data_IF_468728000425
#
_entry.id   IF_468728000425
#
_cell.length_a   1.000
_cell.length_b   1.000
_cell.length_c   1.000
_cell.angle_alpha   90.00
_cell.angle_beta   90.00
_cell.angle_gamma   90.00
#
_symmetry.space_group_name_H-M   'P 1'
#
loop_
_entity.id
_entity.type
_entity.pdbx_description
1 polymer ?
#
# COMPACT_ATOMS: atom_id res chain seq x y z
N UNK A 1 11.51 -6.30 -27.94
CA UNK A 1 10.97 -7.11 -29.14
C UNK A 1 9.07 -7.51 -28.54
N UNK A 2 8.43 -6.72 -29.56
CA UNK A 2 6.67 -6.50 -29.69
C UNK A 2 6.69 -8.21 -29.75
N UNK A 3 5.75 -9.04 -28.49
CA UNK A 3 5.41 -10.16 -28.83
C UNK A 3 3.94 -10.24 -29.11
N UNK A 4 3.96 -10.60 -30.23
CA UNK A 4 2.04 -10.83 -30.97
C UNK A 4 2.03 -12.75 -30.50
N UNK A 5 0.71 -12.98 -30.08
CA UNK A 5 0.42 -14.39 -30.20
C UNK A 5 -0.50 -14.64 -30.36
N UNK A 6 -1.24 -16.08 -31.40
CA UNK A 6 -2.00 -16.25 -31.99
C UNK A 6 -2.75 -17.87 -31.30
N UNK A 7 -3.67 -17.19 -31.05
CA UNK A 7 -4.37 -18.82 -30.48
C UNK A 7 -4.71 -20.07 -31.37
N UNK A 8 -5.21 -19.53 -32.85
CA UNK A 8 -5.73 -20.51 -34.03
C UNK A 8 -5.08 -19.80 -34.99
N UNK A 9 -4.58 -20.14 -36.05
CA UNK A 9 -4.14 -20.18 -37.50
C UNK A 9 -4.87 -20.83 -38.36
N UNK A 10 -6.26 -19.98 -39.29
CA UNK A 10 -6.78 -21.12 -40.04
C UNK A 10 -6.79 -21.12 -41.44
N UNK A 11 -6.17 -21.57 -41.98
CA UNK A 11 -5.88 -21.22 -43.59
C UNK A 11 -6.87 -22.66 -44.52
N UNK A 12 -8.03 -21.45 -45.41
CA UNK A 12 -8.65 -22.34 -46.17
C UNK A 12 -8.45 -22.32 -47.25
N UNK A 13 -8.14 -23.43 -48.59
CA UNK A 13 -8.13 -23.20 -49.51
C UNK A 13 -9.28 -23.57 -49.92
N UNK A 14 -9.46 -23.24 -51.37
CA UNK A 14 -10.91 -23.96 -51.92
C UNK A 14 -10.61 -24.40 -53.84
N UNK A 15 -10.17 -25.89 -54.28
CA UNK A 15 -9.87 -26.22 -55.05
C UNK A 15 -10.71 -27.39 -55.80
N UNK A 16 -11.67 -26.92 -56.94
CA UNK A 16 -11.99 -27.68 -57.28
C UNK A 16 -12.13 -28.61 -58.20
N UNK A 17 -12.08 -29.68 -58.03
CA UNK A 17 -11.41 -30.72 -58.86
C UNK A 17 -10.62 -31.40 -58.40
N UNK A 18 -10.07 -31.24 -57.19
CA UNK A 18 -8.67 -31.47 -57.14
C UNK A 18 -8.91 -33.12 -56.46
N UNK A 19 -7.99 -34.56 -56.80
CA UNK A 19 -8.22 -35.43 -56.36
C UNK A 19 -7.47 -35.71 -54.55
N UNK A 20 -8.05 -36.27 -53.89
CA UNK A 20 -7.55 -35.92 -52.72
C UNK A 20 -6.34 -36.14 -52.11
N UNK A 21 -5.56 -37.35 -53.23
CA UNK A 21 -4.23 -37.74 -53.25
C UNK A 21 -3.13 -35.77 -53.38
N UNK A 22 -3.98 -35.67 -54.51
CA UNK A 22 -2.78 -34.29 -54.75
C UNK A 22 -3.61 -33.10 -53.15
N UNK A 23 -4.54 -33.12 -52.62
CA UNK A 23 -5.00 -32.25 -51.93
C UNK A 23 -4.04 -32.10 -50.71
N UNK A 24 -3.58 -33.73 -50.48
CA UNK A 24 -2.58 -34.12 -49.01
C UNK A 24 -0.81 -33.39 -49.66
N UNK A 25 -1.11 -33.74 -50.21
CA UNK A 25 0.46 -32.93 -51.04
C UNK A 25 0.24 -31.72 -50.94
N UNK A 26 -0.48 -30.86 -51.24
CA UNK A 26 -0.71 -29.25 -51.31
C UNK A 26 -0.89 -29.12 -49.62
N UNK A 27 -1.46 -29.56 -49.15
CA UNK A 27 -1.55 -29.40 -47.41
C UNK A 27 0.06 -29.79 -46.69
N UNK A 28 0.25 -30.40 -46.99
CA UNK A 28 2.52 -30.80 -46.51
C UNK A 28 2.78 -29.90 -47.14
N UNK A 29 2.96 -29.05 -48.00
CA UNK A 29 3.34 -28.03 -48.93
C UNK A 29 3.05 -26.57 -48.15
N UNK A 30 1.87 -26.49 -48.08
CA UNK A 30 1.39 -25.05 -47.10
C UNK A 30 1.91 -25.31 -45.65
N UNK A 31 1.78 -26.26 -44.85
CA UNK A 31 2.38 -26.20 -43.79
C UNK A 31 4.19 -26.26 -43.78
N UNK A 32 4.79 -26.46 -44.91
CA UNK A 32 6.28 -26.07 -45.23
C UNK A 32 6.31 -24.27 -45.26
N UNK A 33 4.93 -24.17 -46.09
CA UNK A 33 5.39 -22.61 -46.33
C UNK A 33 4.65 -21.76 -45.60
N UNK A 34 3.71 -21.97 -44.56
CA UNK A 34 3.46 -21.03 -43.57
C UNK A 34 4.67 -21.30 -42.55
N UNK A 35 5.06 -22.37 -42.21
CA UNK A 35 5.98 -22.01 -41.35
C UNK A 35 7.36 -21.25 -41.28
N UNK A 36 7.79 -21.33 -43.40
CA UNK A 36 8.92 -20.08 -43.58
C UNK A 36 9.24 -19.37 -44.34
N UNK A 37 7.43 -18.57 -44.49
CA UNK A 37 7.70 -17.39 -45.36
C UNK A 37 6.44 -16.66 -44.40
N UNK A 38 5.29 -17.44 -44.49
CA UNK A 38 4.13 -16.87 -43.70
C UNK A 38 4.56 -16.51 -42.28
N UNK A 39 4.72 -17.18 -41.33
CA UNK A 39 5.24 -17.15 -39.97
C UNK A 39 6.11 -15.88 -39.82
N UNK A 40 7.20 -15.50 -40.18
CA UNK A 40 7.72 -14.23 -40.70
C UNK A 40 6.86 -13.18 -40.91
N UNK A 41 5.98 -13.13 -42.09
CA UNK A 41 4.89 -12.46 -42.65
C UNK A 41 4.56 -11.31 -41.36
N UNK A 42 3.47 -12.77 -41.04
CA UNK A 42 2.76 -12.06 -39.73
C UNK A 42 3.76 -11.69 -38.33
N UNK A 43 4.89 -11.91 -38.26
CA UNK A 43 5.44 -11.74 -37.32
C UNK A 43 5.98 -10.16 -37.38
N UNK A 44 6.65 -9.58 -39.07
CA UNK A 44 6.78 -8.32 -39.19
C UNK A 44 5.81 -7.97 -39.35
N UNK A 45 4.45 -7.79 -40.06
CA UNK A 45 3.52 -7.36 -40.18
C UNK A 45 2.61 -6.61 -38.46
N UNK A 46 2.31 -7.53 -38.19
CA UNK A 46 1.92 -7.43 -36.49
C UNK A 46 3.05 -6.25 -35.79
N UNK A 47 4.76 -6.75 -35.52
CA UNK A 47 5.46 -5.91 -34.97
C UNK A 47 5.39 -4.24 -36.16
N UNK A 48 4.92 -4.10 -37.19
CA UNK A 48 4.82 -3.05 -38.04
C UNK A 48 3.06 -2.51 -37.59
N UNK A 49 2.16 -2.99 -37.16
CA UNK A 49 0.47 -2.47 -36.71
C UNK A 49 0.61 -2.26 -35.46
N UNK A 50 1.27 -2.38 -34.99
CA UNK A 50 0.75 -2.39 -33.23
C UNK A 50 1.96 -1.25 -32.81
N UNK A 51 1.97 -0.25 -32.13
CA UNK A 51 2.26 0.48 -31.89
C UNK A 51 3.39 -0.11 -30.48
N UNK A 52 4.59 0.70 -29.92
CA UNK A 52 4.75 -0.30 -28.77
C UNK A 52 4.34 1.10 -27.31
N UNK A 53 4.33 -0.88 -26.61
CA UNK A 53 3.55 -0.51 -25.28
C UNK A 53 2.09 -0.57 -25.54
N UNK A 54 1.78 -0.67 -26.80
CA UNK A 54 0.35 -1.21 -26.83
C UNK A 54 -0.47 -2.55 -26.93
N UNK A 55 -1.02 -2.85 -26.32
CA UNK A 55 -1.61 -4.44 -26.56
C UNK A 55 -3.35 -4.79 -26.81
N UNK A 56 -3.02 -4.92 -28.76
CA UNK A 56 -4.18 -4.73 -29.37
C UNK A 56 -4.40 -6.27 -29.57
N UNK A 57 -5.97 -6.35 -29.37
CA UNK A 57 -6.79 -7.55 -29.07
C UNK A 57 -7.91 -7.75 -29.86
N UNK A 58 -7.12 -8.47 -31.12
CA UNK A 58 -8.53 -8.96 -32.54
C UNK A 58 -8.60 -10.36 -31.35
N UNK A 59 -10.23 -10.44 -31.71
CA UNK A 59 -10.76 -11.79 -31.54
C UNK A 59 -10.36 -12.74 -32.83
N UNK A 60 -10.74 -12.15 -34.12
CA UNK A 60 -10.54 -12.67 -35.32
C UNK A 60 -10.16 -11.24 -36.39
N UNK A 61 -9.25 -11.96 -37.06
CA UNK A 61 -8.71 -11.56 -38.17
C UNK A 61 -8.86 -12.16 -39.84
N UNK A 62 -9.60 -11.66 -40.62
CA UNK A 62 -10.03 -12.54 -41.65
C UNK A 62 -9.17 -11.85 -42.92
N UNK A 63 -8.75 -12.82 -44.26
CA UNK A 63 -7.91 -11.88 -44.52
C UNK A 63 -8.00 -12.46 -46.14
N UNK A 64 -8.81 -12.31 -46.79
CA UNK A 64 -9.10 -12.74 -48.32
C UNK A 64 -8.17 -12.74 -49.32
N UNK A 65 -7.89 -13.50 -49.93
CA UNK A 65 -6.83 -13.77 -50.58
C UNK A 65 -7.00 -13.50 -51.73
N UNK A 66 -8.14 -13.73 -52.26
CA UNK A 66 -9.01 -13.96 -53.40
C UNK A 66 -8.44 -15.04 -54.47
N UNK A 67 -8.08 -15.19 -55.63
CA UNK A 67 -7.91 -16.45 -56.48
C UNK A 67 -6.92 -16.49 -57.11
N UNK A 68 -6.01 -17.37 -56.96
CA UNK A 68 -3.98 -17.69 -57.79
C UNK A 68 -4.13 -18.94 -58.50
N UNK A 69 -3.39 -19.31 -59.37
CA UNK A 69 -2.85 -20.20 -60.17
C UNK A 69 -2.07 -20.90 -58.81
N UNK A 70 -2.39 -22.34 -59.24
CA UNK A 70 -1.92 -23.20 -58.22
C UNK A 70 -0.18 -23.51 -58.25
N UNK A 71 0.32 -23.65 -59.58
CA UNK A 71 1.56 -23.16 -59.98
C UNK A 71 2.68 -22.07 -59.79
N UNK A 72 1.58 -21.26 -59.36
CA UNK A 72 2.47 -20.09 -58.41
C UNK A 72 2.24 -19.47 -56.99
N UNK A 73 1.59 -20.55 -56.42
CA UNK A 73 1.28 -20.41 -54.90
C UNK A 73 2.63 -20.36 -54.21
N UNK A 74 4.01 -20.81 -54.23
CA UNK A 74 5.09 -20.38 -53.65
C UNK A 74 5.35 -18.69 -53.55
N UNK A 75 4.97 -18.39 -54.51
CA UNK A 75 5.26 -16.76 -54.84
C UNK A 75 4.08 -16.07 -54.88
N UNK A 76 2.87 -15.93 -55.08
CA UNK A 76 1.60 -15.49 -54.89
C UNK A 76 1.09 -15.43 -53.72
N UNK A 77 1.19 -17.08 -52.69
CA UNK A 77 0.58 -16.57 -51.89
C UNK A 77 1.17 -15.54 -50.67
N UNK A 78 2.42 -15.86 -50.57
CA UNK A 78 3.35 -15.09 -49.74
C UNK A 78 3.33 -13.51 -49.59
N UNK A 79 3.21 -13.02 -51.20
CA UNK A 79 3.07 -11.48 -51.89
C UNK A 79 1.80 -11.23 -51.12
N UNK A 80 0.78 -11.94 -51.76
CA UNK A 80 -0.56 -11.37 -51.44
C UNK A 80 -0.89 -10.93 -49.80
N UNK A 81 -1.07 -12.26 -49.14
CA UNK A 81 -0.86 -12.31 -48.04
C UNK A 81 -0.59 -11.46 -46.88
N UNK A 82 1.03 -10.55 -47.23
CA UNK A 82 1.45 -10.02 -46.66
C UNK A 82 0.51 -8.31 -46.55
N UNK A 83 0.25 -8.39 -47.93
CA UNK A 83 -0.28 -7.12 -48.37
C UNK A 83 -1.78 -7.12 -47.69
N UNK A 84 -2.21 -8.07 -47.58
CA UNK A 84 -3.69 -8.23 -47.39
C UNK A 84 -3.96 -8.13 -45.86
N UNK A 85 -3.15 -8.75 -45.72
CA UNK A 85 -2.51 -8.77 -43.78
C UNK A 85 -2.22 -7.67 -43.23
N UNK A 86 -1.83 -6.81 -43.87
CA UNK A 86 -1.24 -5.38 -43.26
C UNK A 86 -2.60 -4.38 -43.33
N UNK A 87 -3.24 -4.73 -44.10
CA UNK A 87 -5.03 -3.81 -44.72
C UNK A 87 -5.91 -4.71 -43.40
N UNK A 88 -5.92 -5.45 -43.17
CA UNK A 88 -6.79 -6.14 -42.52
C UNK A 88 -6.43 -6.10 -40.91
N UNK A 89 -5.51 -6.37 -40.61
CA UNK A 89 -5.13 -5.53 -39.51
C UNK A 89 -5.14 -4.27 -38.94
N UNK A 90 -4.70 -3.71 -39.58
CA UNK A 90 -4.84 -1.83 -39.28
C UNK A 90 -6.33 -1.59 -39.21
N UNK A 91 -7.41 -2.53 -40.34
CA UNK A 91 -9.11 -1.64 -40.28
C UNK A 91 -9.26 -2.90 -38.34
N UNK A 92 -8.81 -3.86 -38.76
CA UNK A 92 -9.46 -4.70 -37.02
C UNK A 92 -9.05 -3.66 -35.72
N UNK A 93 -7.46 -3.33 -36.16
CA UNK A 93 -6.73 -1.89 -34.83
C UNK A 93 -7.83 -0.96 -34.92
N UNK A 94 -7.77 -0.37 -36.26
CA UNK A 94 -8.70 1.07 -36.15
C UNK A 94 -10.23 0.98 -35.48
N UNK A 95 -10.87 -0.31 -35.49
CA UNK A 95 -12.06 -0.63 -35.45
C UNK A 95 -12.10 -0.71 -34.16
N UNK A 96 -11.17 -1.47 -33.40
CA UNK A 96 -10.77 -1.74 -31.73
C UNK A 96 -10.58 -0.49 -31.25
N UNK A 97 -9.90 0.70 -31.66
CA UNK A 97 -9.74 1.88 -31.38
C UNK A 97 -11.33 2.22 -31.37
N UNK A 98 -11.97 2.16 -32.58
CA UNK A 98 -13.39 3.28 -32.56
C UNK A 98 -14.16 2.64 -31.15
N UNK A 99 -14.06 1.49 -31.02
CA UNK A 99 -14.90 1.01 -30.09
C UNK A 99 -14.06 1.14 -28.28
N UNK A 100 -13.50 1.15 -28.27
CA UNK A 100 -11.85 1.84 -27.15
C UNK A 100 -12.63 3.21 -26.84
N UNK A 101 -12.81 3.82 -27.35
CA UNK A 101 -13.07 4.86 -27.46
C UNK A 101 -14.29 5.26 -27.49
N UNK A 102 -15.64 4.59 -27.71
CA UNK A 102 -16.95 4.94 -27.54
C UNK A 102 -17.09 4.08 -26.24
N UNK A 103 -16.26 3.37 -26.10
CA UNK A 103 -17.06 2.75 -24.31
C UNK A 103 -15.91 3.68 -23.56
N UNK A 104 -15.19 4.26 -23.61
CA UNK A 104 -14.40 5.49 -22.31
C UNK A 104 -13.48 4.38 -22.42
N UNK A 105 -12.82 3.47 -22.17
CA UNK A 105 -12.07 2.05 -21.80
C UNK A 105 -10.39 3.13 -22.68
N UNK A 106 -9.29 2.99 -21.79
CA UNK A 106 -8.29 2.98 -22.16
C UNK A 106 -7.71 1.75 -22.23
N UNK A 107 -6.85 1.00 -23.57
CA UNK A 107 -6.72 -0.22 -23.76
C UNK A 107 -5.72 -0.70 -22.80
N UNK A 108 -4.60 -0.20 -22.31
CA UNK A 108 -3.32 0.08 -21.06
C UNK A 108 -4.49 -0.67 -20.04
N UNK A 109 -4.87 0.36 -19.55
CA UNK A 109 -5.83 -0.17 -17.84
C UNK A 109 -6.64 -1.34 -18.20
N UNK A 110 -7.67 -1.44 -19.19
CA UNK A 110 -8.59 -2.77 -19.62
C UNK A 110 -7.36 -3.46 -19.38
N UNK A 111 -6.42 -3.87 -20.10
CA UNK A 111 -5.30 -4.76 -20.35
C UNK A 111 -5.25 -5.31 -18.30
N UNK A 112 -4.48 -4.13 -17.78
CA UNK A 112 -3.67 -4.37 -16.71
C UNK A 112 -5.07 -5.13 -15.49
N UNK A 113 -5.92 -4.14 -15.53
CA UNK A 113 -7.55 -4.68 -14.85
C UNK A 113 -7.53 -6.27 -15.32
N UNK A 114 -8.04 -6.91 -16.17
CA UNK A 114 -7.75 -7.77 -16.56
C UNK A 114 -6.73 -9.12 -16.32
N UNK A 115 -6.12 -8.69 -16.86
CA UNK A 115 -4.30 -9.44 -15.75
C UNK A 115 -4.69 -10.05 -14.69
N UNK A 116 -4.80 -8.93 -13.40
CA UNK A 116 -5.31 -9.13 -12.33
C UNK A 116 -6.37 -9.90 -12.01
N UNK A 117 -7.41 -9.50 -12.45
CA UNK A 117 -8.64 -10.61 -12.17
C UNK A 117 -8.74 -12.07 -12.75
N UNK A 118 -7.99 -12.09 -14.20
CA UNK A 118 -7.74 -13.37 -14.46
C UNK A 118 -6.74 -13.72 -13.42
N UNK A 119 -5.85 -13.37 -13.18
CA UNK A 119 -5.32 -13.76 -11.96
C UNK A 119 -5.81 -14.15 -10.94
N UNK A 120 -6.31 -13.08 -10.64
CA UNK A 120 -7.32 -13.59 -8.70
C UNK A 120 -8.05 -14.96 -8.94
N UNK A 121 -8.54 -14.67 -10.03
CA UNK A 121 -9.59 -15.99 -10.18
C UNK A 121 -9.35 -17.36 -10.55
N UNK A 122 -8.05 -17.45 -11.08
CA UNK A 122 -7.82 -18.52 -11.93
C UNK A 122 -6.49 -18.96 -11.25
N UNK A 123 -5.40 -17.88 -10.57
CA UNK A 123 -4.24 -18.41 -10.41
C UNK A 123 -3.55 -18.82 -11.51
N UNK A 124 -3.77 -18.25 -13.04
CA UNK A 124 -3.15 -18.70 -13.94
C UNK A 124 -3.19 -17.21 -14.23
N UNK A 125 -2.03 -16.67 -15.29
CA UNK A 125 -2.03 -15.59 -16.16
C UNK A 125 -3.17 -15.88 -17.47
N UNK A 126 -3.69 -15.07 -17.91
CA UNK A 126 -4.05 -14.75 -19.26
C UNK A 126 -3.11 -15.40 -20.54
N UNK A 127 -3.59 -15.94 -20.97
CA UNK A 127 -2.83 -17.16 -22.48
C UNK A 127 -1.79 -15.80 -23.38
N UNK A 128 -2.34 -14.35 -23.34
CA UNK A 128 -1.71 -13.52 -23.78
C UNK A 128 -0.47 -12.86 -23.16
N UNK A 129 -0.24 -13.64 -21.57
CA UNK A 129 1.09 -12.93 -20.88
C UNK A 129 1.75 -13.73 -20.82
N UNK A 130 3.28 -13.88 -21.34
CA UNK A 130 4.60 -15.00 -21.45
C UNK A 130 5.06 -15.04 -20.02
N UNK A 131 4.74 -15.86 -19.03
CA UNK A 131 5.20 -16.02 -18.04
C UNK A 131 5.46 -17.66 -17.55
N UNK A 132 7.02 -18.09 -17.92
CA UNK A 132 7.03 -19.45 -17.67
C UNK A 132 7.22 -19.54 -15.73
N UNK A 133 7.83 -18.79 -15.64
CA UNK A 133 8.13 -18.31 -13.88
C UNK A 133 7.38 -18.17 -13.60
N UNK A 134 7.23 -18.34 -11.61
CA UNK A 134 6.49 -17.35 -10.71
C UNK A 134 7.41 -15.52 -11.19
N UNK A 135 8.60 -15.85 -11.42
CA UNK A 135 9.60 -14.31 -10.61
C UNK A 135 8.31 -13.72 -12.35
N UNK A 136 8.40 -13.89 -12.97
CA UNK A 136 7.82 -13.47 -14.21
C UNK A 136 7.04 -12.88 -14.17
N UNK A 137 5.89 -14.08 -13.40
CA UNK A 137 4.60 -13.76 -13.06
C UNK A 137 4.02 -12.36 -12.29
N UNK A 138 5.50 -12.31 -11.30
CA UNK A 138 5.06 -10.82 -10.12
C UNK A 138 5.75 -9.78 -10.93
N UNK A 139 6.60 -10.09 -11.94
CA UNK A 139 6.68 -8.99 -12.76
C UNK A 139 5.85 -8.29 -13.44
N UNK A 140 4.99 -9.15 -14.49
CA UNK A 140 4.16 -8.84 -14.90
C UNK A 140 3.15 -8.60 -14.33
N UNK A 141 2.20 -8.92 -13.09
CA UNK A 141 1.50 -8.48 -12.02
C UNK A 141 1.91 -6.53 -11.56
N UNK A 142 2.96 -7.04 -11.34
CA UNK A 142 3.94 -5.35 -11.03
C UNK A 142 3.66 -4.58 -12.15
N UNK A 143 3.81 -4.82 -13.29
CA UNK A 143 3.58 -3.95 -14.52
C UNK A 143 2.56 -3.25 -14.66
N UNK A 144 1.79 -4.66 -14.40
CA UNK A 144 0.10 -4.14 -14.39
C UNK A 144 -0.78 -3.03 -13.20
N UNK A 145 0.30 -2.98 -12.46
CA UNK A 145 -0.54 -2.15 -11.58
C UNK A 145 0.42 -1.02 -11.41
N UNK A 146 1.50 -0.75 -12.07
CA UNK A 146 2.02 0.55 -12.61
C UNK A 146 1.30 0.93 -13.62
N UNK A 147 1.03 0.74 -14.62
CA UNK A 147 0.19 1.20 -15.71
C UNK A 147 -1.11 1.52 -14.89
N UNK A 148 -1.74 0.43 -13.90
CA UNK A 148 -2.85 1.25 -13.33
C UNK A 148 -2.80 2.94 -12.87
N UNK A 149 -1.34 2.86 -11.93
CA UNK A 149 -1.15 3.81 -11.45
C UNK A 149 -0.95 4.91 -12.16
N UNK A 150 -0.44 4.99 -13.75
CA UNK A 150 -0.21 5.64 -14.41
C UNK A 150 -1.90 6.51 -14.87
N UNK A 151 -3.34 6.09 -15.10
CA UNK A 151 -4.43 6.16 -15.39
C UNK A 151 -4.71 7.55 -14.62
N UNK A 152 -5.62 8.80 -15.36
CA UNK A 152 -5.64 9.65 -14.53
C UNK A 152 -7.06 9.37 -13.09
N UNK A 153 -7.77 8.51 -13.31
CA UNK A 153 -8.36 7.90 -11.73
C UNK A 153 -8.15 5.79 -11.53
N UNK A 154 -6.82 6.25 -10.99
CA UNK A 154 -6.37 4.75 -10.55
C UNK A 154 -7.39 4.27 -9.24
N UNK A 155 -7.62 4.55 -8.77
CA UNK A 155 -8.44 4.54 -7.76
C UNK A 155 -9.66 4.56 -7.62
N UNK A 156 -10.36 4.76 -8.61
CA UNK A 156 -12.07 3.86 -8.80
C UNK A 156 -11.59 2.89 -9.28
N UNK A 157 -10.79 2.61 -10.50
CA UNK A 157 -10.64 1.20 -11.32
C UNK A 157 -10.49 0.19 -10.25
N UNK A 158 -9.25 0.46 -9.29
CA UNK A 158 -8.63 -0.63 -8.58
C UNK A 158 -9.39 -0.97 -7.56
N UNK A 159 -10.38 -0.31 -6.63
CA UNK A 159 -10.95 -0.32 -5.46
C UNK A 159 -12.37 -0.67 -6.32
N UNK A 160 -13.14 -0.59 -7.30
CA UNK A 160 -14.03 -1.66 -8.31
C UNK A 160 -13.43 -3.18 -8.67
N UNK A 161 -12.42 -3.40 -8.98
CA UNK A 161 -12.15 -4.52 -9.00
C UNK A 161 -11.83 -5.41 -7.87
N UNK A 162 -10.83 -4.76 -6.90
CA UNK A 162 -10.61 -5.37 -5.59
C UNK A 162 -11.76 -5.43 -5.14
N UNK A 163 -13.08 -4.89 -5.15
CA UNK A 163 -14.24 -4.88 -4.02
C UNK A 163 -15.01 -6.27 -4.74
N UNK A 164 -15.03 -6.45 -6.45
CA UNK A 164 -15.27 -7.57 -6.60
C UNK A 164 -14.51 -8.96 -5.71
N UNK A 165 -13.17 -8.85 -6.04
CA UNK A 165 -12.27 -10.12 -5.59
C UNK A 165 -12.59 -9.81 -4.42
N UNK A 166 -12.69 -9.49 -2.86
CA UNK A 166 -13.25 -9.62 -1.71
C UNK A 166 -14.09 -9.97 -1.53
N UNK A 167 -15.52 -9.62 -2.30
CA UNK A 167 -16.51 -10.62 -2.14
C UNK A 167 -16.01 -12.40 -2.26
N UNK A 168 -14.68 -12.57 -2.58
CA UNK A 168 -14.41 -13.99 -2.66
C UNK A 168 -12.70 -14.23 -1.94
N UNK A 169 -13.03 -14.53 -0.57
CA UNK A 169 -11.60 -14.59 -0.17
C UNK A 169 -10.84 -15.13 -0.83
N UNK A 170 -10.94 -16.87 -1.59
CA UNK A 170 -9.78 -17.70 -1.88
C UNK A 170 -9.22 -16.80 -3.28
N UNK A 171 -10.09 -16.06 -4.32
CA UNK A 171 -9.25 -15.31 -5.08
C UNK A 171 -8.13 -14.19 -4.76
N UNK A 172 -8.84 -13.55 -3.67
CA UNK A 172 -7.89 -12.50 -2.98
C UNK A 172 -6.72 -12.98 -2.61
N UNK A 173 -6.74 -14.33 -1.88
CA UNK A 173 -5.55 -14.89 -1.10
C UNK A 173 -4.56 -15.12 -2.12
N UNK A 174 -5.05 -15.82 -3.63
CA UNK A 174 -4.49 -15.86 -4.68
C UNK A 174 -3.03 -14.76 -4.98
N UNK A 175 -3.80 -13.41 -5.07
CA UNK A 175 -3.46 -12.54 -5.47
C UNK A 175 -2.24 -12.01 -4.34
N UNK A 176 -3.08 -11.91 -3.28
CA UNK A 176 -1.79 -12.07 -1.87
C UNK A 176 -0.48 -12.79 -1.78
N UNK A 177 -0.54 -14.38 -2.32
CA UNK A 177 0.04 -15.20 -2.24
C UNK A 177 1.54 -14.76 -3.53
N UNK A 178 1.39 -14.31 -5.09
CA UNK A 178 2.23 -13.89 -5.60
C UNK A 178 2.63 -12.64 -5.60
N UNK A 179 2.25 -11.80 -4.33
CA UNK A 179 2.44 -10.60 -4.16
C UNK A 179 3.61 -10.62 -3.46
N UNK A 180 4.23 -9.78 -2.83
CA UNK A 180 5.32 -9.61 -2.08
C UNK A 180 4.17 -8.17 -1.06
N UNK A 181 5.03 -7.94 0.23
CA UNK A 181 4.66 -7.20 1.03
C UNK A 181 4.64 -5.51 0.44
N UNK A 182 5.52 -5.37 -0.30
CA UNK A 182 6.08 -4.34 -1.04
C UNK A 182 4.90 -3.70 -2.33
N UNK A 183 4.41 -4.79 -2.66
CA UNK A 183 3.11 -4.76 -4.00
C UNK A 183 1.67 -4.63 -3.44
N UNK A 184 1.72 -5.11 -1.73
CA UNK A 184 0.70 -5.32 -1.54
C UNK A 184 0.33 -4.04 -0.49
N UNK A 185 1.45 -3.45 -0.23
CA UNK A 185 1.31 -1.72 0.42
C UNK A 185 1.03 -1.34 -0.73
N UNK A 186 1.59 -0.64 -1.98
CA UNK A 186 1.51 -0.37 -2.95
C UNK A 186 -0.08 -0.36 -3.23
N UNK A 187 -0.69 -1.81 -3.80
CA UNK A 187 -2.28 -2.06 -4.19
C UNK A 187 -3.10 -1.15 -2.96
N UNK A 188 -2.67 -1.40 -1.91
CA UNK A 188 -3.77 -1.25 -0.73
C UNK A 188 -3.50 0.27 -0.88
N UNK A 189 -2.33 1.02 -0.93
CA UNK A 189 -2.01 2.91 -0.81
C UNK A 189 -2.62 3.27 -1.77
N UNK A 190 -3.06 2.75 -3.45
CA UNK A 190 -3.50 3.63 -3.82
C UNK A 190 -5.19 3.23 -3.99
N UNK A 191 -5.68 1.80 -3.36
CA UNK A 191 -7.22 1.59 -3.47
C UNK A 191 -7.60 2.92 -1.67
N UNK A 192 -6.61 2.71 -0.81
CA UNK A 192 -7.08 4.03 -0.15
C UNK A 192 -6.59 5.21 -0.59
N UNK A 193 -7.39 6.54 0.17
CA UNK A 193 -7.23 7.47 -0.23
C UNK A 193 -5.84 8.14 -0.08
N UNK A 194 -5.04 8.61 -0.59
CA UNK A 194 -3.80 8.83 0.00
C UNK A 194 -3.62 10.17 1.35
N UNK A 195 -4.78 10.43 1.78
CA UNK A 195 -4.76 11.20 3.01
C UNK A 195 -5.60 9.98 4.40
N UNK A 196 -6.22 9.03 3.99
CA UNK A 196 -6.71 8.30 4.38
C UNK A 196 -5.78 7.08 5.07
N UNK A 197 -6.17 6.79 6.32
CA UNK A 197 -5.96 5.52 6.97
C UNK A 197 -5.65 4.23 6.27
N UNK A 198 -5.83 4.16 5.04
CA UNK A 198 -5.74 2.89 4.29
C UNK A 198 -4.19 2.73 4.24
N UNK A 199 -3.64 4.01 3.59
CA UNK A 199 -1.93 3.84 3.19
C UNK A 199 -0.99 3.57 4.80
N UNK A 200 -1.84 4.44 5.74
CA UNK A 200 -1.00 4.07 6.99
C UNK A 200 -1.16 2.94 7.55
N UNK A 201 -2.13 2.10 7.97
CA UNK A 201 -2.42 0.76 7.75
C UNK A 201 -1.63 -0.49 6.74
N UNK A 202 -1.25 -0.14 5.49
CA UNK A 202 -0.70 -0.67 4.76
C UNK A 202 0.54 -0.33 5.01
N UNK A 203 1.60 0.27 5.40
CA UNK A 203 3.05 1.31 6.45
C UNK A 203 3.01 0.29 7.27
N UNK A 204 2.24 0.05 7.82
CA UNK A 204 2.40 -0.81 9.33
C UNK A 204 2.20 -2.06 9.02
N UNK A 205 1.77 -2.42 9.06
CA UNK A 205 1.47 -4.25 8.15
C UNK A 205 2.61 -4.36 7.57
N UNK A 206 3.36 -3.76 6.88
CA UNK A 206 4.19 -3.90 6.08
C UNK A 206 5.79 -4.09 7.36
N UNK A 207 5.90 -2.61 8.07
CA UNK A 207 6.43 -3.08 9.19
C UNK A 207 6.47 -4.44 9.87
N UNK A 208 5.17 -4.86 10.53
CA UNK A 208 4.98 -5.53 11.52
C UNK A 208 5.64 -7.14 11.26
N UNK A 209 5.32 -7.42 9.47
CA UNK A 209 5.48 -8.24 8.47
C UNK A 209 6.96 -8.53 8.85
N UNK A 210 7.87 -7.60 8.26
CA UNK A 210 9.34 -7.56 8.70
C UNK A 210 9.83 -7.72 10.07
N UNK A 211 9.29 -6.91 10.94
CA UNK A 211 9.81 -7.30 12.58
C UNK A 211 9.36 -8.60 13.20
N UNK A 212 8.31 -9.58 12.45
CA UNK A 212 7.93 -10.95 12.76
C UNK A 212 8.92 -11.72 11.96
N UNK A 213 9.91 -11.87 13.17
CA UNK A 213 10.94 -12.28 12.90
C UNK A 213 10.84 -14.10 12.84
N UNK A 214 11.95 -15.02 12.45
CA UNK A 214 11.69 -16.62 12.16
C UNK A 214 11.48 -17.43 13.14
N UNK A 215 10.88 -16.97 14.35
CA UNK A 215 9.73 -17.71 15.37
C UNK A 215 8.61 -17.52 15.80
N UNK A 216 8.24 -16.87 14.43
CA UNK A 216 6.48 -17.12 14.21
C UNK A 216 6.30 -19.05 13.79
N UNK A 217 5.08 -19.48 14.08
CA UNK A 217 4.86 -20.65 13.20
C UNK A 217 4.22 -20.86 11.98
N UNK A 218 3.79 -19.80 11.84
CA UNK A 218 3.03 -19.74 10.64
C UNK A 218 2.80 -18.59 10.19
N UNK A 219 4.24 -17.80 9.53
CA UNK A 219 4.12 -16.24 9.16
C UNK A 219 3.61 -16.37 7.47
N UNK A 220 3.77 -17.32 7.02
CA UNK A 220 2.65 -17.33 5.73
C UNK A 220 1.24 -17.25 5.85
N UNK A 221 0.87 -17.91 6.84
CA UNK A 221 -0.78 -17.39 6.90
C UNK A 221 -1.14 -16.46 7.74
N UNK A 222 -0.68 -16.03 9.16
CA UNK A 222 -0.55 -14.62 9.43
C UNK A 222 -0.10 -13.26 8.24
N UNK A 223 0.54 -13.55 7.61
CA UNK A 223 0.74 -12.64 6.34
C UNK A 223 -0.86 -12.33 5.10
N UNK A 224 -1.31 -13.32 5.04
CA UNK A 224 -2.46 -13.86 4.26
C UNK A 224 -3.37 -12.90 5.06
N UNK A 225 -3.78 -13.54 6.23
CA UNK A 225 -4.39 -13.07 7.13
C UNK A 225 -4.71 -11.58 7.43
N UNK A 226 -3.35 -10.72 7.38
CA UNK A 226 -3.28 -9.75 7.75
C UNK A 226 -3.72 -8.80 6.87
N UNK A 227 -3.19 -9.65 5.47
CA UNK A 227 -3.38 -8.78 4.35
C UNK A 227 -4.84 -8.68 3.86
N UNK A 228 -5.70 -9.88 4.30
CA UNK A 228 -6.82 -10.25 3.47
C UNK A 228 -7.47 -9.38 4.36
N UNK A 229 -7.65 -8.76 5.92
CA UNK A 229 -8.60 -8.04 6.54
C UNK A 229 -8.14 -6.80 6.16
N UNK A 230 -7.06 -6.38 5.52
CA UNK A 230 -6.90 -4.74 5.39
C UNK A 230 -7.36 -4.30 4.18
N UNK A 231 -7.16 -5.50 3.23
CA UNK A 231 -7.80 -5.12 1.93
C UNK A 231 -9.53 -5.58 2.16
N UNK A 232 -9.91 -6.40 2.89
CA UNK A 232 -11.56 -6.48 3.28
C UNK A 232 -11.88 -4.72 4.41
N UNK A 233 -11.42 -4.37 4.66
CA UNK A 233 -11.50 -3.19 5.45
C UNK A 233 -11.56 -2.03 4.82
N UNK A 234 -10.63 -1.92 3.94
CA UNK A 234 -10.24 -0.64 2.93
C UNK A 234 -11.36 -0.34 1.67
N UNK A 235 -11.98 -1.87 1.57
CA UNK A 235 -12.52 -1.93 0.44
C UNK A 235 -14.24 -1.80 0.90
N UNK A 236 -14.77 -2.56 1.73
CA UNK A 236 -16.17 -2.52 2.72
C UNK A 236 -16.08 -0.82 3.06
N UNK A 237 -15.54 -0.11 3.82
CA UNK A 237 -15.73 0.54 4.85
C UNK A 237 -15.74 2.60 4.07
N UNK A 238 -15.56 2.20 3.39
CA UNK A 238 -15.33 3.68 2.65
C UNK A 238 -15.44 5.16 3.59
N UNK A 239 -13.92 4.61 4.21
CA UNK A 239 -13.22 5.82 5.22
C UNK A 239 -13.71 5.95 6.53
N UNK A 240 -14.85 5.21 6.92
CA UNK A 240 -15.12 5.44 7.95
C UNK A 240 -14.53 4.94 9.41
N UNK A 241 -13.61 5.76 9.81
CA UNK A 241 -13.38 5.73 11.06
C UNK A 241 -13.21 4.31 12.80
N UNK A 242 -12.15 3.42 12.32
CA UNK A 242 -12.36 2.78 12.86
C UNK A 242 -10.63 3.20 13.33
N UNK A 243 -10.03 3.29 14.37
CA UNK A 243 -8.65 3.02 14.79
C UNK A 243 -7.97 2.13 13.99
N UNK A 244 -7.15 2.18 13.22
CA UNK A 244 -6.45 1.08 12.66
C UNK A 244 -5.22 0.40 13.79
N UNK A 245 -4.84 0.82 14.96
CA UNK A 245 -4.72 0.45 16.07
C UNK A 245 -5.33 -0.67 16.77
N UNK A 246 -6.37 -0.30 17.30
CA UNK A 246 -7.72 -0.67 17.97
C UNK A 246 -8.12 -2.07 16.76
N UNK A 247 -8.08 -1.73 15.46
CA UNK A 247 -8.45 -3.06 15.25
C UNK A 247 -7.41 -4.36 14.81
N UNK A 248 -5.64 -3.85 14.47
CA UNK A 248 -4.91 -4.81 14.38
C UNK A 248 -4.59 -5.28 15.79
N UNK A 249 -5.16 -4.78 16.91
CA UNK A 249 -5.44 -5.47 18.70
C UNK A 249 -6.22 -5.99 18.66
N UNK A 250 -7.48 -6.05 18.10
CA UNK A 250 -8.72 -6.88 17.83
C UNK A 250 -8.44 -8.14 17.05
N UNK A 251 -7.61 -7.92 16.45
CA UNK A 251 -7.22 -9.12 15.59
C UNK A 251 -6.15 -9.82 16.14
N UNK A 252 -4.83 -9.31 16.86
CA UNK A 252 -4.13 -10.07 17.39
C UNK A 252 -4.51 -11.16 18.44
N UNK A 253 -5.75 -10.09 19.09
CA UNK A 253 -6.26 -11.13 20.18
C UNK A 253 -7.22 -11.77 20.14
N UNK A 254 -8.14 -11.80 18.80
CA UNK A 254 -8.35 -12.96 18.19
C UNK A 254 -8.00 -14.52 17.76
N UNK A 255 -6.33 -14.30 17.96
CA UNK A 255 -5.87 -15.55 17.31
C UNK A 255 -5.05 -16.32 18.58
N UNK A 256 -5.41 -17.39 18.23
CA UNK A 256 -5.33 -18.38 19.74
C UNK A 256 -3.84 -18.49 19.52
N UNK A 257 -3.17 -18.62 18.51
CA UNK A 257 -1.42 -18.88 18.50
C UNK A 257 -0.38 -18.07 18.56
N UNK A 258 -1.17 -16.51 19.21
CA UNK A 258 -0.26 -15.34 19.00
C UNK A 258 -0.05 -15.37 21.03
N UNK A 259 1.02 -15.07 21.35
CA UNK A 259 1.98 -14.40 22.38
C UNK A 259 2.02 -13.52 22.47
N UNK A 260 1.21 -11.93 23.44
CA UNK A 260 1.44 -11.09 23.32
C UNK A 260 2.79 -9.92 23.85
N UNK A 261 3.73 -10.99 24.13
CA UNK A 261 4.59 -10.15 25.09
C UNK A 261 5.70 -9.16 24.53
N UNK A 262 5.38 -8.48 23.49
CA UNK A 262 6.67 -7.71 22.34
C UNK A 262 5.95 -6.99 20.88
N UNK A 263 5.04 -7.49 20.65
CA UNK A 263 4.76 -6.90 19.67
C UNK A 263 3.38 -5.70 19.94
N UNK A 264 2.67 -6.11 20.96
CA UNK A 264 1.84 -4.84 21.06
C UNK A 264 2.40 -3.64 21.26
N UNK A 265 3.29 -3.05 21.98
CA UNK A 265 4.17 -1.84 22.04
C UNK A 265 4.73 -1.32 20.81
N UNK A 266 5.47 -2.24 19.90
CA UNK A 266 5.85 -1.85 19.12
C UNK A 266 4.99 -1.42 17.73
N UNK A 267 3.83 -2.54 17.86
CA UNK A 267 2.36 -1.94 17.21
C UNK A 267 1.72 -0.67 17.53
N UNK A 268 1.70 -0.15 18.96
CA UNK A 268 1.20 0.77 19.09
C UNK A 268 1.96 2.15 18.97
N UNK A 269 3.58 1.64 19.28
CA UNK A 269 4.17 2.54 18.80
C UNK A 269 4.12 3.24 17.14
N UNK A 270 4.18 2.18 16.27
CA UNK A 270 4.02 2.39 15.16
C UNK A 270 2.84 3.15 14.59
N UNK A 271 1.33 2.36 15.27
CA UNK A 271 0.47 2.85 15.00
C UNK A 271 0.34 4.67 15.70
N UNK A 272 0.70 4.70 16.77
CA UNK A 272 0.77 6.10 17.09
C UNK A 272 1.64 7.18 16.23
N UNK A 273 2.44 6.51 15.93
CA UNK A 273 3.93 7.17 14.67
C UNK A 273 2.35 7.54 13.39
N UNK A 274 2.10 6.78 12.90
CA UNK A 274 1.02 6.64 11.19
C UNK A 274 -0.05 7.59 11.72
N UNK A 275 -0.67 7.52 12.88
CA UNK A 275 -2.05 8.14 13.07
C UNK A 275 -1.33 9.57 13.07
N UNK A 276 -0.46 10.34 14.01
CA UNK A 276 0.45 11.21 13.89
C UNK A 276 0.78 12.00 12.63
N UNK A 277 1.38 11.18 11.75
CA UNK A 277 1.50 11.53 9.94
C UNK A 277 0.43 11.95 9.26
N UNK A 278 -0.91 10.80 9.48
CA UNK A 278 -1.97 10.70 8.71
C UNK A 278 -2.56 12.44 9.10
N UNK A 279 -2.64 12.71 10.34
CA UNK A 279 -2.78 13.81 10.76
C UNK A 279 -2.32 15.43 10.70
N UNK A 280 -1.31 15.15 9.28
CA UNK A 280 -0.25 16.09 9.28
C UNK A 280 0.41 16.38 10.38
N UNK A 281 0.72 15.98 11.20
CA UNK A 281 2.02 16.00 12.06
C UNK A 281 3.27 15.17 11.75
N UNK A 282 4.03 16.21 11.15
CA UNK A 282 5.39 15.59 11.05
C UNK A 282 6.21 15.09 11.84
N UNK A 283 6.26 13.90 12.23
CA UNK A 283 6.41 12.83 13.82
C UNK A 283 7.88 13.18 13.56
N UNK A 284 8.42 13.50 12.68
CA UNK A 284 9.93 14.16 12.68
C UNK A 284 10.94 14.30 13.85
N UNK A 285 10.52 12.50 14.25
CA UNK A 285 11.38 11.87 15.61
C UNK A 285 12.57 11.45 15.39
N UNK A 286 13.31 12.23 14.63
CA UNK A 286 14.90 12.28 15.02
C UNK A 286 15.28 11.67 16.55
N UNK A 287 15.42 10.12 16.30
CA UNK A 287 15.99 9.80 17.34
C UNK A 287 17.37 11.44 18.09
N UNK A 288 16.98 11.88 18.90
CA UNK A 288 18.11 13.01 19.61
C UNK A 288 19.56 12.36 18.97
N UNK A 289 20.43 13.00 18.05
CA UNK A 289 21.59 13.05 18.08
C UNK A 289 22.32 13.19 19.17
N UNK A 290 22.96 11.91 19.74
CA UNK A 290 23.37 12.05 21.31
C UNK A 290 24.37 13.52 21.32
N UNK A 291 24.04 14.17 22.26
CA UNK A 291 24.66 15.40 22.65
C UNK A 291 23.94 16.39 22.70
N UNK A 292 22.08 16.68 22.44
CA UNK A 292 21.51 17.50 22.62
C UNK A 292 20.50 17.40 24.69
N UNK A 293 21.48 17.98 25.41
CA UNK A 293 20.84 18.07 26.37
C UNK A 293 19.65 18.98 26.50
N UNK A 294 18.17 18.44 26.98
CA UNK A 294 17.36 19.43 26.97
C UNK A 294 17.28 20.51 27.78
N UNK A 295 17.13 21.72 26.84
CA UNK A 295 17.57 23.01 27.72
C UNK A 295 16.75 23.40 29.23
N UNK A 296 17.53 24.08 30.06
CA UNK A 296 16.71 24.36 30.92
C UNK A 296 15.92 24.55 31.51
N UNK A 297 15.10 25.34 30.87
CA UNK A 297 13.19 25.51 30.43
C UNK A 297 12.52 24.21 30.24
N UNK A 298 13.29 22.74 30.07
CA UNK A 298 12.66 21.81 29.83
C UNK A 298 12.29 20.97 31.01
N UNK A 299 13.92 21.02 31.57
CA UNK A 299 13.85 20.25 33.37
C UNK A 299 13.46 21.15 33.99
N UNK A 300 13.38 22.47 33.88
CA UNK A 300 12.44 22.83 35.09
C UNK A 300 11.18 22.84 34.80
N UNK A 301 10.39 22.58 33.94
CA UNK A 301 8.72 22.33 33.21
C UNK A 301 8.75 21.16 33.97
N UNK A 302 9.47 19.90 33.36
CA UNK A 302 8.90 18.74 33.83
C UNK A 302 9.13 18.71 35.79
N UNK A 303 10.68 19.57 36.21
CA UNK A 303 10.38 19.09 37.91
C UNK A 303 9.10 19.57 38.68
N UNK A 304 8.92 20.69 38.06
CA UNK A 304 7.55 21.65 38.38
C UNK A 304 6.27 20.60 38.24
N UNK A 305 6.05 19.73 37.01
CA UNK A 305 5.21 19.14 36.86
C UNK A 305 5.00 17.96 37.68
N UNK A 306 5.99 17.26 37.83
CA UNK A 306 6.50 16.26 38.74
C UNK A 306 5.81 16.85 40.61
N UNK A 307 6.64 17.60 40.67
CA UNK A 307 6.30 18.72 42.31
C UNK A 307 4.73 18.52 42.27
N UNK A 308 3.65 18.91 41.30
CA UNK A 308 2.40 19.39 41.64
C UNK A 308 1.88 17.68 41.76
N UNK A 309 1.86 16.89 40.53
CA UNK A 309 1.67 15.06 40.90
C UNK A 309 1.63 14.94 41.94
N UNK A 310 2.93 14.97 42.80
CA UNK A 310 2.89 14.40 43.91
C UNK A 310 2.63 15.18 44.63
N UNK A 311 2.40 16.71 45.02
CA UNK A 311 1.39 17.10 46.00
C UNK A 311 0.16 16.90 45.88
N UNK A 312 -0.20 16.55 44.45
CA UNK A 312 -1.71 15.92 44.55
C UNK A 312 -2.19 14.61 44.41
N UNK A 313 -0.60 13.37 44.93
CA UNK A 313 -0.70 12.84 45.57
C UNK A 313 -0.93 12.04 46.88
N UNK A 314 0.32 13.31 47.78
CA UNK A 314 0.19 13.14 48.97
C UNK A 314 -1.09 13.87 50.19
N UNK A 315 -1.81 14.91 49.17
CA UNK A 315 -2.60 15.20 50.15
C UNK A 315 -4.31 14.51 50.58
N UNK A 316 -4.28 13.25 49.56
CA UNK A 316 -4.86 12.20 50.30
C UNK A 316 -5.23 11.71 51.29
N UNK A 317 -3.84 11.89 52.31
CA UNK A 317 -4.27 11.61 53.77
C UNK A 317 -4.51 12.39 54.72
N UNK A 318 -5.65 13.22 54.60
CA UNK A 318 -6.56 14.52 55.32
C UNK A 318 -7.39 15.32 55.01
N UNK A 319 -8.24 15.19 54.70
CA UNK A 319 -9.56 15.67 54.08
C UNK A 319 -10.72 14.51 53.34
N UNK A 320 -11.74 14.81 53.32
CA UNK A 320 -12.67 14.13 53.74
C UNK A 320 -13.34 14.00 51.89
N UNK A 321 -12.93 12.99 50.97
CA UNK A 321 -13.47 12.84 49.71
C UNK A 321 -14.62 13.58 48.91
N UNK A 322 -14.13 14.34 48.38
CA UNK A 322 -14.76 15.41 47.41
C UNK A 322 -14.66 14.80 46.04
N UNK A 323 -14.68 13.84 45.13
CA UNK A 323 -14.04 13.73 44.13
C UNK A 323 -13.25 14.65 43.15
N UNK A 324 -12.20 14.88 43.34
CA UNK A 324 -11.52 15.43 42.36
C UNK A 324 -11.82 15.48 40.72
N UNK A 325 -12.74 15.81 39.73
CA UNK A 325 -12.62 15.73 38.69
C UNK A 325 -10.47 15.66 38.20
N UNK A 326 -10.44 13.91 37.56
CA UNK A 326 -9.28 14.16 36.52
C UNK A 326 -9.15 14.88 35.75
N UNK A 327 -9.94 15.15 34.92
CA UNK A 327 -10.31 15.96 33.64
C UNK A 327 -10.22 17.68 33.77
N UNK A 328 -10.14 17.82 35.39
CA UNK A 328 -10.38 19.25 35.55
C UNK A 328 -8.99 19.44 35.88
N UNK A 329 -8.14 18.35 36.32
CA UNK A 329 -6.40 18.95 36.77
C UNK A 329 -6.02 18.82 35.28
N UNK A 330 -6.44 17.69 34.20
CA UNK A 330 -5.80 17.46 33.39
C UNK A 330 -5.89 19.09 32.44
N UNK A 331 -7.25 19.57 32.53
CA UNK A 331 -7.49 20.70 31.76
C UNK A 331 -6.28 22.08 32.39
N UNK A 332 -6.62 22.07 33.51
CA UNK A 332 -5.96 23.01 34.78
C UNK A 332 -4.19 22.93 34.22
N UNK A 333 -3.52 21.88 34.04
CA UNK A 333 -2.36 21.74 33.45
C UNK A 333 -2.00 21.87 32.06
N UNK A 334 -2.94 21.59 31.15
CA UNK A 334 -3.18 22.13 29.53
C UNK A 334 -2.47 23.50 29.70
N UNK A 335 -3.92 24.20 30.02
CA UNK A 335 -4.03 25.65 30.05
C UNK A 335 -2.52 26.23 30.38
N UNK A 336 -1.92 26.15 31.49
CA UNK A 336 -0.70 26.39 31.98
C UNK A 336 0.40 26.28 31.89
N UNK A 337 0.75 24.69 30.53
CA UNK A 337 1.25 24.46 29.84
C UNK A 337 1.36 25.07 28.46
N UNK A 338 0.09 25.96 28.05
CA UNK A 338 0.06 26.40 26.70
C UNK A 338 0.38 28.12 27.55
N UNK A 339 0.13 28.60 28.65
CA UNK A 339 0.57 29.65 29.04
C UNK A 339 1.92 29.82 29.03
N UNK A 340 2.57 29.03 29.85
CA UNK A 340 4.09 29.09 30.19
C UNK A 340 4.59 28.97 28.56
N UNK A 341 4.30 28.19 27.56
CA UNK A 341 4.99 28.46 26.19
C UNK A 341 4.56 29.92 25.62
N UNK A 342 3.64 30.50 26.28
CA UNK A 342 3.27 32.15 25.46
C UNK A 342 2.30 31.82 24.44
N UNK A 343 1.41 30.23 24.15
CA UNK A 343 0.35 30.13 23.61
C UNK A 343 -0.59 30.66 24.26
N UNK A 344 -1.06 31.90 24.24
CA UNK A 344 -2.13 32.43 25.07
C UNK A 344 -3.49 32.50 24.05
N UNK A 345 -4.75 31.22 24.38
CA UNK A 345 -5.40 31.49 24.32
C UNK A 345 -6.90 32.69 24.68
N UNK A 346 -6.88 33.89 24.14
CA UNK A 346 -7.26 34.64 24.31
C UNK A 346 -8.56 35.00 25.45
N UNK A 347 -8.28 35.57 26.71
CA UNK A 347 -8.97 35.22 27.59
C UNK A 347 -8.90 35.45 29.26
N UNK A 348 -8.45 36.44 29.42
CA UNK A 348 -8.28 36.77 31.24
C UNK A 348 -7.12 37.38 31.48
N UNK A 349 -7.21 38.19 31.98
CA UNK A 349 -5.46 39.40 32.56
C UNK A 349 -5.14 38.76 34.14
N UNK A 350 -3.97 38.49 34.11
CA UNK A 350 -3.33 37.94 35.35
C UNK A 350 -1.81 39.13 35.76
N UNK A 351 -1.17 39.78 36.29
CA UNK A 351 0.00 40.51 36.13
C UNK A 351 0.90 39.91 36.10
N UNK A 352 2.21 39.91 35.59
CA UNK A 352 3.44 39.23 34.57
C UNK A 352 4.25 40.44 36.05
N UNK A 353 4.99 39.69 36.64
CA UNK A 353 6.27 39.83 36.92
C UNK A 353 7.72 39.89 36.04
N UNK A 354 8.16 40.75 35.65
CA UNK A 354 9.08 40.35 34.75
C UNK A 354 10.14 39.29 34.34
N UNK A 355 10.41 38.28 33.32
CA UNK A 355 10.89 37.94 32.40
C UNK A 355 11.36 38.52 31.52
N UNK A 356 12.73 38.88 31.55
CA UNK A 356 13.65 39.62 30.28
C UNK A 356 13.64 38.51 29.29
N UNK A 357 13.72 39.16 27.87
CA UNK A 357 13.37 38.56 26.57
C UNK A 357 14.76 37.72 26.32
N UNK A 358 15.92 37.55 27.09
CA UNK A 358 17.04 36.88 26.67
C UNK A 358 17.30 35.93 26.71
N UNK A 359 16.33 34.69 26.79
CA UNK A 359 16.09 33.78 27.32
C UNK A 359 15.60 32.58 26.22
N UNK A 360 15.38 33.21 25.14
CA UNK A 360 13.76 32.62 24.37
C UNK A 360 14.61 32.31 22.56
N UNK A 361 15.97 31.34 23.13
CA UNK A 361 16.64 30.82 22.07
C UNK A 361 16.23 29.46 21.06
N UNK A 362 16.13 29.53 19.74
CA UNK A 362 15.24 29.38 19.23
C UNK A 362 15.42 27.81 18.88
N UNK A 363 14.20 27.12 19.93
CA UNK A 363 14.55 25.58 19.29
C UNK A 363 13.16 25.16 18.82
N UNK A 364 12.17 25.01 17.85
CA UNK A 364 10.85 25.00 17.11
C UNK A 364 11.14 23.48 17.24
N UNK A 365 12.13 22.67 17.05
CA UNK A 365 11.59 21.19 17.27
C UNK A 365 11.41 20.80 18.31
N UNK A 366 11.91 21.40 19.74
CA UNK A 366 12.18 20.82 21.01
C UNK A 366 10.72 21.17 21.43
N UNK A 367 10.23 22.30 21.07
CA UNK A 367 8.72 22.41 21.25
C UNK A 367 7.74 21.57 20.82
N UNK A 368 7.55 21.50 19.19
CA UNK A 368 6.77 20.45 19.13
C UNK A 368 7.11 19.30 19.29
N UNK A 369 8.25 18.62 19.38
CA UNK A 369 7.81 17.45 20.15
C UNK A 369 7.23 17.60 21.58
N UNK A 370 7.56 18.20 22.52
CA UNK A 370 6.96 18.30 23.61
C UNK A 370 5.63 18.37 23.57
N UNK A 371 4.76 19.16 22.64
CA UNK A 371 3.61 19.19 22.59
C UNK A 371 2.49 17.89 21.84
N UNK A 372 3.84 17.31 20.75
CA UNK A 372 3.04 16.12 20.18
C UNK A 372 3.25 14.69 21.57
N UNK A 373 4.51 14.78 22.46
CA UNK A 373 4.45 13.84 23.76
C UNK A 373 3.07 14.26 24.71
N UNK A 374 3.21 16.02 24.96
CA UNK A 374 1.83 15.92 26.12
C UNK A 374 0.72 15.43 25.24
N UNK A 375 0.61 15.78 24.16
CA UNK A 375 -0.55 15.46 23.36
C UNK A 375 -1.00 13.95 23.44
N UNK A 376 0.24 12.82 23.17
CA UNK A 376 -0.21 11.67 23.31
C UNK A 376 -0.35 11.21 24.23
N UNK A 377 0.39 11.81 25.54
CA UNK A 377 -0.05 10.96 27.20
C UNK A 377 -1.29 11.85 27.38
N UNK A 378 -1.86 12.56 27.16
CA UNK A 378 -3.26 13.09 27.28
C UNK A 378 -4.29 12.60 26.62
N UNK A 379 -3.93 11.94 25.40
CA UNK A 379 -4.69 10.92 24.95
C UNK A 379 -4.84 9.28 25.01
N UNK A 380 -3.34 8.85 25.92
CA UNK A 380 -3.71 7.81 26.61
C UNK A 380 -4.22 8.09 27.84
N UNK A 381 -4.31 8.69 29.02
CA UNK A 381 -4.79 9.46 29.51
C UNK A 381 -6.45 9.72 29.48
N UNK A 382 -7.05 10.10 28.41
CA UNK A 382 -8.58 10.04 27.82
C UNK A 382 -9.01 8.52 27.75
N UNK A 383 -8.34 7.78 27.00
CA UNK A 383 -9.07 6.31 26.55
C UNK A 383 -8.25 5.26 27.28
N UNK A 384 -7.52 5.40 28.23
CA UNK A 384 -7.74 4.12 29.95
C UNK A 384 -8.25 4.93 31.00
N UNK A 385 -8.52 4.33 31.44
CA UNK A 385 -8.69 4.59 33.07
C UNK A 385 -7.47 4.63 33.53
N UNK A 386 -6.34 5.45 33.65
CA UNK A 386 -5.40 4.86 34.13
C UNK A 386 -5.18 4.69 36.00
N UNK A 387 -4.18 3.77 36.12
CA UNK A 387 -4.09 3.45 37.52
C UNK A 387 -2.91 4.19 37.41
N UNK A 388 -2.72 5.10 38.65
CA UNK A 388 -2.12 6.72 39.15
C UNK A 388 -0.42 5.92 39.17
N UNK A 389 -0.66 4.02 39.13
CA UNK A 389 0.56 3.53 38.83
C UNK A 389 1.41 3.72 37.68
N UNK A 390 0.85 3.85 36.59
CA UNK A 390 1.13 3.62 35.67
C UNK A 390 1.88 4.70 34.84
N UNK A 391 1.76 6.27 35.34
CA UNK A 391 1.97 7.43 35.46
C UNK A 391 3.00 7.85 36.25
N UNK A 392 2.88 6.94 37.31
CA UNK A 392 3.88 7.21 38.26
C UNK A 392 5.04 6.53 37.79
N UNK A 393 4.89 5.20 37.76
CA UNK A 393 6.40 4.66 37.28
C UNK A 393 7.20 5.12 35.70
N UNK A 394 5.99 5.61 34.75
CA UNK A 394 6.63 6.44 33.66
C UNK A 394 6.98 8.08 34.38
N UNK A 395 6.61 8.51 34.87
CA UNK A 395 7.36 9.56 35.51
C UNK A 395 8.84 9.14 36.57
N UNK A 396 8.67 7.92 37.59
CA UNK A 396 9.87 7.44 37.88
C UNK A 396 11.02 7.35 37.17
N UNK A 397 10.84 6.52 36.16
CA UNK A 397 11.65 6.47 34.96
C UNK A 397 12.65 7.67 34.61
N UNK A 398 11.79 8.31 34.60
CA UNK A 398 12.60 10.07 34.28
C UNK A 398 13.11 10.46 35.23
N UNK A 399 13.27 9.89 36.72
CA UNK A 399 13.94 10.29 37.63
C UNK A 399 15.65 9.77 37.81
N UNK A 400 15.38 8.50 37.41
CA UNK A 400 16.72 7.53 37.77
C UNK A 400 16.33 6.94 39.21
N UNK A 401 17.41 5.93 39.75
CA UNK A 401 17.45 5.67 40.95
C UNK A 401 17.52 6.45 42.21
N UNK A 402 18.47 7.79 41.80
CA UNK A 402 19.11 8.70 42.78
C UNK A 402 17.82 9.73 42.56
N UNK A 403 17.13 10.20 41.77
CA UNK A 403 16.88 11.51 41.94
C UNK A 403 17.40 12.40 41.10
N UNK A 404 18.73 12.35 40.75
CA UNK A 404 19.72 13.09 39.77
C UNK A 404 19.04 12.49 38.40
N UNK A 405 19.65 13.42 37.39
CA UNK A 405 18.83 13.43 36.00
C UNK A 405 20.33 12.75 35.79
N UNK A 406 19.77 10.74 35.23
CA UNK A 406 20.97 10.46 34.37
C UNK A 406 21.53 10.87 33.23
N UNK A 407 22.20 10.89 32.41
CA UNK A 407 22.77 11.66 30.72
C UNK A 407 22.20 10.48 30.51
N UNK A 408 21.88 10.72 29.33
CA UNK A 408 21.15 10.14 28.37
C UNK A 408 21.86 8.90 27.79
N UNK A 409 23.20 9.21 27.76
CA UNK A 409 24.14 7.71 27.66
C UNK A 409 23.97 6.34 28.34
N UNK A 410 23.81 6.31 29.64
CA UNK A 410 23.46 4.97 30.32
C UNK A 410 21.90 4.77 30.38
N UNK A 411 20.91 5.80 29.67
CA UNK A 411 19.54 5.26 29.46
C UNK A 411 19.55 4.11 28.17
N UNK A 412 20.40 4.62 27.23
CA UNK A 412 20.81 4.16 25.65
C UNK A 412 21.56 2.64 26.37
N UNK A 413 22.34 2.30 27.31
CA UNK A 413 22.66 1.36 27.33
C UNK A 413 21.85 0.21 28.01
N UNK A 414 20.40 0.89 29.31
CA UNK A 414 20.30 -0.37 29.40
C UNK A 414 18.64 -0.68 28.40
N UNK A 415 18.60 0.18 27.08
CA UNK A 415 17.79 -0.20 26.10
C UNK A 415 18.37 -1.30 25.42
N UNK A 416 19.71 -1.30 25.34
CA UNK A 416 20.59 -2.45 24.58
C UNK A 416 20.61 -3.84 24.89
N UNK A 417 19.83 -4.24 26.50
CA UNK A 417 20.18 -5.65 26.65
C UNK A 417 18.42 -5.43 27.18
#
# INVERSE_FOLDING_TARGET
MVSHRIDEEIIELTLPGLAPAEARVLQDRLVVLQRRKLAAIIARVCDECSPAGRLDRLDRVEVDLGRFALEDLDDELPARFEVALREALRRAIDEQEERDEQEDREPATGSALELIETYAWTGTLPWWVDAGSEGERRASLRAALDSLAAHPDPQGLLRRALAELASSPPALIRLLRIADDELLTALLGRVADPESRGSALARLLASLLSQASEGIVDRPRLREELWLLAFSRVLQRGDESDDAAALIERMLESQPSWTPAALPEAIRAEAIRVDLEAQGVDAGLREPTTGEEPGPVLARLTRELLVQLEGAADDDSQAPATQADPQAALRALQARALAMLGVAESGGAVPVGEVTEADVGQEPAGRAWLLARLRALLQLARTANPAPALLREHLEWLRGPSGEAIPAKERLGLLAT
#
